data_IF_135113568033
#
_entry.id   IF_135113568033
#
_cell.length_a   1.000
_cell.length_b   1.000
_cell.length_c   1.000
_cell.angle_alpha   90.00
_cell.angle_beta   90.00
_cell.angle_gamma   90.00
#
_symmetry.space_group_name_H-M   'P 1'
#
loop_
_entity.id
_entity.type
_entity.pdbx_description
1 polymer ?
#
# COMPACT_ATOMS: atom_id res chain seq x y z
N UNK A 1 21.57 -1.33 -10.37
CA UNK A 1 20.44 -1.25 -11.11
C UNK A 1 19.67 -2.44 -10.55
N UNK A 2 18.27 -2.32 -10.04
CA UNK A 2 17.70 -3.73 -10.12
C UNK A 2 17.30 -4.56 -11.10
N UNK A 3 17.12 -5.52 -10.81
CA UNK A 3 16.48 -6.36 -11.79
C UNK A 3 15.72 -7.43 -11.59
N UNK A 4 14.87 -8.27 -12.03
CA UNK A 4 13.76 -9.21 -11.54
C UNK A 4 14.60 -10.60 -11.04
N UNK A 5 14.16 -11.12 -9.95
CA UNK A 5 14.82 -12.19 -9.76
C UNK A 5 13.81 -13.33 -10.26
N UNK A 6 12.69 -13.91 -9.63
CA UNK A 6 11.55 -14.36 -9.91
C UNK A 6 10.24 -13.35 -10.32
N UNK A 7 9.67 -14.47 -11.12
CA UNK A 7 8.23 -13.66 -11.66
C UNK A 7 7.70 -14.47 -11.50
N UNK A 8 6.64 -15.22 -10.41
CA UNK A 8 5.95 -16.38 -9.98
C UNK A 8 4.21 -16.28 -9.92
N UNK A 9 3.55 -17.00 -10.79
CA UNK A 9 2.11 -17.08 -10.90
C UNK A 9 1.45 -17.49 -9.48
N UNK A 10 1.05 -16.73 -8.65
CA UNK A 10 0.10 -17.44 -7.56
C UNK A 10 -1.57 -16.88 -7.73
N UNK A 11 -2.23 -18.01 -7.30
CA UNK A 11 -3.77 -17.21 -6.84
C UNK A 11 -4.08 -16.60 -5.44
N UNK A 12 -4.70 -15.32 -5.53
CA UNK A 12 -4.66 -15.16 -4.17
C UNK A 12 -6.21 -14.66 -4.15
N UNK A 13 -6.64 -14.50 -2.79
CA UNK A 13 -7.58 -14.89 -2.04
C UNK A 13 -8.95 -15.66 -2.58
N UNK A 14 -9.97 -16.22 -1.61
CA UNK A 14 -10.72 -16.95 -2.10
C UNK A 14 -11.00 -17.24 -3.78
N UNK A 15 -11.22 -16.21 -4.21
CA UNK A 15 -11.75 -16.11 -5.75
C UNK A 15 -10.72 -16.52 -6.55
N UNK A 16 -9.69 -16.73 -6.31
CA UNK A 16 -8.67 -17.16 -6.78
C UNK A 16 -8.15 -16.49 -7.80
N UNK A 17 -8.23 -14.82 -7.18
CA UNK A 17 -7.60 -14.15 -8.29
C UNK A 17 -6.04 -14.21 -8.91
N UNK A 18 -5.65 -13.83 -10.49
CA UNK A 18 -4.48 -14.21 -10.82
C UNK A 18 -3.88 -13.27 -10.45
N UNK A 19 -2.37 -13.33 -9.89
CA UNK A 19 -1.28 -12.47 -9.87
C UNK A 19 -0.19 -13.03 -10.31
N UNK A 20 0.80 -12.09 -10.36
CA UNK A 20 2.37 -12.35 -10.31
C UNK A 20 2.90 -11.62 -9.60
N UNK A 21 3.59 -12.06 -8.62
CA UNK A 21 4.81 -12.10 -7.72
C UNK A 21 6.17 -12.09 -8.08
N UNK A 22 6.48 -10.65 -8.48
CA UNK A 22 7.73 -10.40 -8.98
C UNK A 22 8.69 -9.88 -7.34
N UNK A 23 10.00 -10.77 -7.36
CA UNK A 23 11.02 -10.11 -6.78
C UNK A 23 12.49 -9.85 -6.93
N UNK A 24 13.02 -8.98 -6.35
CA UNK A 24 14.29 -8.16 -7.34
C UNK A 24 15.58 -8.73 -6.83
N UNK A 25 16.79 -8.57 -7.82
CA UNK A 25 17.79 -8.71 -6.64
C UNK A 25 18.60 -7.27 -6.53
N UNK A 26 19.69 -6.80 -5.94
CA UNK A 26 20.11 -5.69 -5.31
C UNK A 26 19.11 -5.01 -4.38
N UNK A 27 18.14 -5.31 -4.37
CA UNK A 27 16.81 -4.36 -3.41
C UNK A 27 17.13 -4.60 -1.88
N UNK A 28 17.34 -3.66 -0.78
CA UNK A 28 17.73 -3.64 0.38
C UNK A 28 16.98 -3.59 1.07
N UNK A 29 15.15 -4.08 0.80
CA UNK A 29 14.70 -4.81 1.37
C UNK A 29 13.44 -6.11 0.76
N UNK A 30 13.10 -7.08 1.39
CA UNK A 30 12.30 -8.27 1.00
C UNK A 30 10.55 -7.60 0.72
N UNK A 31 11.09 -6.18 -0.15
CA UNK A 31 9.86 -5.84 -1.19
C UNK A 31 9.18 -6.32 -2.06
N UNK A 32 7.87 -6.46 -2.42
CA UNK A 32 7.54 -7.48 -3.50
C UNK A 32 6.62 -6.32 -4.37
N UNK A 33 6.89 -6.96 -5.21
CA UNK A 33 5.94 -5.85 -6.82
C UNK A 33 4.51 -6.91 -7.26
N UNK A 34 3.59 -7.13 -7.00
CA UNK A 34 2.75 -7.97 -7.22
C UNK A 34 1.36 -7.38 -8.55
N UNK A 35 1.86 -8.05 -9.69
CA UNK A 35 0.71 -7.22 -10.93
C UNK A 35 -0.06 -8.49 -10.78
N UNK A 36 -1.56 -7.60 -10.84
CA UNK A 36 -2.72 -7.77 -10.77
C UNK A 36 -3.37 -8.04 -12.21
N UNK A 37 -3.36 -8.38 -13.38
CA UNK A 37 -3.88 -8.51 -15.03
C UNK A 37 -5.33 -8.10 -14.54
N UNK A 38 -6.08 -7.74 -15.68
CA UNK A 38 -7.57 -7.06 -15.87
C UNK A 38 -8.16 -9.01 -16.03
N UNK A 39 -9.05 -9.00 -15.14
CA UNK A 39 -9.87 -9.92 -15.57
C UNK A 39 -10.99 -10.19 -15.95
N UNK A 40 -11.63 -11.38 -16.58
CA UNK A 40 -13.34 -11.44 -16.62
C UNK A 40 -13.66 -12.00 -15.26
N UNK A 41 -15.07 -12.25 -15.46
CA UNK A 41 -15.82 -12.72 -14.23
C UNK A 41 -15.50 -13.97 -13.87
N UNK A 42 -15.03 -14.73 -14.56
CA UNK A 42 -14.66 -16.66 -14.66
C UNK A 42 -13.00 -16.12 -14.24
N UNK A 43 -12.67 -14.85 -13.84
CA UNK A 43 -10.69 -15.46 -13.30
C UNK A 43 -10.05 -15.34 -14.64
N UNK A 44 -10.44 -15.16 -15.69
CA UNK A 44 -9.53 -15.54 -16.76
C UNK A 44 -8.43 -13.95 -16.85
N UNK A 45 -7.51 -14.08 -17.42
CA UNK A 45 -6.85 -12.88 -17.77
C UNK A 45 -7.08 -12.50 -18.95
N UNK A 46 -7.83 -10.88 -18.99
CA UNK A 46 -7.59 -10.50 -20.08
C UNK A 46 -6.80 -9.88 -20.77
N UNK A 47 -6.41 -9.49 -22.25
CA UNK A 47 -5.11 -9.28 -22.70
C UNK A 47 -5.34 -7.66 -22.50
N UNK A 48 -4.83 -6.90 -21.88
CA UNK A 48 -4.85 -5.47 -21.42
C UNK A 48 -4.30 -4.87 -22.83
N UNK A 49 -5.57 -4.34 -23.37
CA UNK A 49 -5.39 -3.46 -24.52
C UNK A 49 -5.97 -2.36 -23.95
N UNK A 50 -5.61 -1.48 -23.01
CA UNK A 50 -5.39 -0.26 -21.86
C UNK A 50 -4.58 0.62 -22.43
N UNK A 51 -5.19 1.14 -23.38
CA UNK A 51 -4.53 3.03 -23.59
C UNK A 51 -4.04 3.56 -22.52
N UNK A 52 -4.37 3.37 -21.33
CA UNK A 52 -4.02 4.13 -20.18
C UNK A 52 -2.88 3.59 -19.31
N UNK A 53 -2.35 4.08 -18.29
CA UNK A 53 -1.75 3.74 -17.21
C UNK A 53 -1.86 2.18 -16.41
N UNK A 54 -1.22 1.31 -15.94
CA UNK A 54 -1.80 1.09 -14.98
C UNK A 54 -2.01 1.27 -13.63
N UNK A 55 -2.78 0.94 -13.11
CA UNK A 55 -3.03 1.00 -11.29
C UNK A 55 -1.75 0.94 -10.71
N UNK A 56 -1.34 1.70 -9.53
CA UNK A 56 -0.36 1.53 -8.56
C UNK A 56 -0.73 1.64 -7.34
N UNK A 57 -0.62 0.58 -6.47
CA UNK A 57 -1.11 0.92 -4.75
C UNK A 57 0.60 0.61 -4.47
N UNK A 58 1.03 1.79 -3.45
CA UNK A 58 2.06 1.61 -2.63
C UNK A 58 1.37 0.87 -1.68
N UNK A 59 1.50 -0.06 -0.92
CA UNK A 59 1.26 -0.77 0.20
C UNK A 59 2.31 -1.15 0.71
N UNK A 60 2.31 -0.15 2.43
CA UNK A 60 3.26 -0.45 3.87
C UNK A 60 2.51 -1.75 4.61
N UNK A 61 3.48 -2.60 4.67
CA UNK A 61 2.61 -3.73 5.21
C UNK A 61 2.26 -3.91 6.83
N UNK A 62 1.24 -3.99 6.77
CA UNK A 62 0.63 -3.96 8.46
C UNK A 62 -0.11 -5.41 8.29
N UNK A 63 0.67 -6.29 9.19
CA UNK A 63 0.62 -7.76 9.54
C UNK A 63 -1.07 -7.77 10.64
N UNK A 64 -1.26 -6.75 11.72
CA UNK A 64 -2.63 -7.19 12.16
C UNK A 64 -3.81 -6.99 11.49
N UNK A 65 -3.52 -5.74 10.13
CA UNK A 65 -4.82 -5.13 9.57
C UNK A 65 -5.19 -5.99 8.23
N UNK A 66 -3.86 -6.75 7.59
CA UNK A 66 -3.67 -7.56 6.14
C UNK A 66 -4.05 -8.68 6.51
N UNK A 67 -3.60 -9.69 7.68
CA UNK A 67 -4.03 -10.80 7.90
C UNK A 67 -4.71 -11.29 9.00
N UNK A 68 -4.94 -10.31 10.00
CA UNK A 68 -5.99 -10.58 11.20
C UNK A 68 -6.44 -9.38 10.85
N UNK A 69 -7.15 -8.74 10.13
CA UNK A 69 -8.53 -8.08 9.88
C UNK A 69 -8.33 -6.65 10.87
N UNK A 70 -7.05 -6.37 11.94
CA UNK A 70 -7.60 -5.43 12.61
C UNK A 70 -8.28 -4.05 12.74
N UNK A 71 -9.33 -3.93 13.47
CA UNK A 71 -9.89 -2.41 13.50
C UNK A 71 -9.74 -1.49 13.97
N UNK A 72 -8.34 -1.55 14.34
CA UNK A 72 -7.68 -0.06 14.97
C UNK A 72 -7.43 0.79 13.23
N UNK A 73 -7.21 0.14 12.28
CA UNK A 73 -6.84 0.62 11.04
C UNK A 73 -7.66 0.20 9.76
N UNK A 74 -7.11 0.64 8.82
CA UNK A 74 -7.89 0.54 7.47
C UNK A 74 -7.20 0.05 6.71
N UNK A 75 -6.21 -0.88 6.81
CA UNK A 75 -5.05 -1.08 6.27
C UNK A 75 -5.39 -2.49 5.48
N UNK A 76 -6.13 -3.78 5.85
CA UNK A 76 -6.72 -4.77 5.27
C UNK A 76 -7.36 -4.46 4.17
N UNK A 77 -8.53 -2.92 4.72
CA UNK A 77 -9.73 -2.86 3.97
C UNK A 77 -9.21 -2.39 2.98
N UNK A 78 -8.01 -1.09 2.85
CA UNK A 78 -7.62 -0.47 1.77
C UNK A 78 -6.64 -1.70 0.52
N UNK A 79 -6.02 -2.21 1.33
CA UNK A 79 -5.69 -4.05 0.38
C UNK A 79 -6.61 -4.34 -0.48
N UNK A 80 -7.47 -5.02 0.02
CA UNK A 80 -8.86 -5.58 -0.77
C UNK A 80 -9.52 -4.90 -1.21
N UNK A 81 -9.61 -3.25 -1.60
CA UNK A 81 -9.75 -2.32 -2.20
C UNK A 81 -9.36 -2.09 -3.33
N UNK A 82 -8.06 -2.18 -3.24
CA UNK A 82 -6.64 -2.30 -4.22
C UNK A 82 -6.66 -3.20 -5.19
N UNK A 83 -7.15 -4.68 -4.45
CA UNK A 83 -7.29 -6.09 -5.13
C UNK A 83 -8.15 -6.23 -6.39
N UNK A 84 -9.34 -5.58 -5.18
CA UNK A 84 -10.45 -5.50 -6.29
C UNK A 84 -10.51 -4.45 -7.43
N UNK A 85 -9.95 -3.26 -7.12
CA UNK A 85 -9.97 -2.29 -8.56
C UNK A 85 -9.21 -2.87 -9.48
N UNK A 86 -8.16 -3.32 -9.02
CA UNK A 86 -6.93 -3.85 -10.00
C UNK A 86 -7.58 -5.39 -10.87
N UNK A 87 -8.35 -6.25 -9.99
CA UNK A 87 -8.93 -7.32 -11.00
C UNK A 87 -9.77 -6.64 -12.09
N UNK A 88 -10.03 -5.24 -11.46
CA UNK A 88 -10.92 -4.30 -12.69
C UNK A 88 -10.51 -4.34 -14.02
N UNK A 89 -9.34 -3.34 -13.70
CA UNK A 89 -8.85 -2.32 -14.20
C UNK A 89 -7.53 -2.67 -14.89
N UNK A 90 -6.85 -3.69 -13.82
CA UNK A 90 -5.29 -4.13 -14.01
C UNK A 90 -4.04 -3.26 -13.36
N UNK A 91 -3.49 -3.68 -12.52
CA UNK A 91 -2.62 -2.94 -12.15
C UNK A 91 -1.38 -3.82 -10.93
N UNK A 92 -0.87 -2.67 -10.14
CA UNK A 92 0.24 -3.35 -9.35
C UNK A 92 0.10 -2.55 -8.02
N UNK A 93 0.67 -4.05 -7.05
CA UNK A 93 0.67 -3.25 -5.65
C UNK A 93 2.26 -3.65 -5.31
N UNK A 94 2.75 -2.28 -4.76
CA UNK A 94 4.36 -2.53 -4.58
C UNK A 94 3.91 -2.84 -2.54
N UNK A 95 4.52 -4.13 -2.17
CA UNK A 95 4.25 -4.72 -0.74
C UNK A 95 5.67 -4.08 -0.12
N UNK A 96 5.50 -3.56 0.46
CA UNK A 96 6.85 -3.14 1.44
C UNK A 96 6.81 -3.75 3.01
N UNK A 97 7.66 -4.18 3.30
CA UNK A 97 8.10 -4.57 4.51
C UNK A 97 8.56 -3.30 5.63
N UNK A 98 7.44 -2.55 5.64
CA UNK A 98 7.41 -1.14 6.74
C UNK A 98 6.77 -1.21 7.78
N UNK A 99 6.41 -2.49 8.13
CA UNK A 99 4.99 -2.23 9.66
C UNK A 99 5.62 -1.13 10.54
N UNK A 100 3.94 -1.06 10.77
CA UNK A 100 4.08 0.22 11.96
C UNK A 100 5.07 1.68 11.56
N UNK A 101 4.86 1.78 10.24
CA UNK A 101 5.19 2.92 9.51
C UNK A 101 7.05 2.99 9.71
N UNK A 102 7.47 1.70 9.38
CA UNK A 102 9.03 1.55 9.42
C UNK A 102 9.70 1.06 11.15
N UNK A 103 8.58 1.28 11.97
CA UNK A 103 9.11 1.03 13.43
C UNK A 103 10.10 -0.52 13.41
N UNK A 104 8.59 -0.89 13.09
CA UNK A 104 8.35 -2.65 13.01
C UNK A 104 7.54 -2.93 14.20
N UNK A 105 7.12 -4.42 14.12
CA UNK A 105 5.77 -5.14 14.45
C UNK A 105 5.62 -5.04 16.17
N UNK A 106 7.17 -5.23 16.89
CA UNK A 106 7.16 -4.94 18.37
C UNK A 106 6.97 -3.35 18.51
N UNK A 107 7.73 -3.05 18.46
CA UNK A 107 7.39 -1.30 18.76
C UNK A 107 5.83 -0.30 18.22
N UNK A 108 5.04 -0.99 17.00
CA UNK A 108 4.16 -0.93 17.48
C UNK A 108 2.55 -1.21 17.93
N UNK A 109 3.19 -2.17 18.83
CA UNK A 109 2.36 -2.99 19.82
C UNK A 109 2.52 -2.11 20.84
N UNK A 110 3.69 -2.26 20.90
CA UNK A 110 4.06 -0.75 22.26
C UNK A 110 3.59 0.33 22.22
N UNK A 111 3.04 1.17 20.73
CA UNK A 111 2.75 2.28 20.81
C UNK A 111 1.04 2.11 20.92
N UNK A 112 0.75 0.85 20.80
CA UNK A 112 -0.77 0.60 20.67
C UNK A 112 -0.96 0.65 22.48
N UNK A 113 0.23 0.15 23.52
CA UNK A 113 -0.04 0.45 24.96
C UNK A 113 -0.46 1.57 24.82
N UNK A 114 0.49 2.36 24.42
CA UNK A 114 0.82 3.86 24.53
C UNK A 114 -1.05 4.71 24.59
N UNK A 115 -1.52 4.40 23.12
CA UNK A 115 -2.36 4.33 22.53
C UNK A 115 -3.67 4.21 23.60
N UNK A 116 -3.90 3.38 24.28
CA UNK A 116 -4.80 2.70 25.06
C UNK A 116 -4.46 3.40 26.47
N UNK A 117 -3.54 4.10 27.03
CA UNK A 117 -3.03 5.10 27.56
C UNK A 117 -3.59 6.47 27.48
N UNK A 118 -4.08 6.69 26.36
CA UNK A 118 -4.66 7.67 25.68
C UNK A 118 -4.22 8.83 25.03
N UNK A 119 -2.59 8.67 24.64
CA UNK A 119 -1.76 8.99 23.21
C UNK A 119 -2.36 8.69 21.91
N UNK A 120 -2.09 9.84 21.14
CA UNK A 120 -2.17 9.67 19.77
C UNK A 120 -1.24 9.04 19.39
N UNK A 121 -1.37 8.73 18.10
CA UNK A 121 -0.28 7.89 17.25
C UNK A 121 0.86 8.24 17.43
N UNK A 122 1.47 9.58 16.83
CA UNK A 122 2.54 10.06 16.63
C UNK A 122 3.23 10.51 17.57
N UNK A 123 2.06 11.06 18.83
CA UNK A 123 2.75 11.26 20.33
C UNK A 123 3.26 9.88 20.60
N UNK A 124 2.86 8.57 20.57
CA UNK A 124 3.30 7.20 20.88
C UNK A 124 4.43 6.87 20.30
N UNK A 125 4.59 7.10 18.96
CA UNK A 125 5.65 7.02 18.06
C UNK A 125 7.19 7.94 18.89
N UNK A 126 7.28 9.20 19.19
CA UNK A 126 7.91 10.07 19.81
C UNK A 126 8.11 10.15 21.41
N UNK A 127 7.23 9.01 21.87
CA UNK A 127 7.49 8.47 23.44
C UNK A 127 8.47 7.28 22.93
N UNK A 128 8.37 6.33 21.87
CA UNK A 128 9.26 5.25 21.95
C UNK A 128 10.51 5.73 21.15
N UNK A 129 10.70 6.85 21.00
CA UNK A 129 12.16 7.50 20.70
C UNK A 129 12.10 7.33 19.12
N UNK A 130 11.42 7.46 17.94
CA UNK A 130 10.59 7.25 16.57
C UNK A 130 10.04 8.43 16.14
N UNK A 131 10.69 8.48 14.77
CA UNK A 131 10.30 9.65 13.86
C UNK A 131 8.55 9.27 13.82
N UNK A 132 7.73 10.58 13.52
CA UNK A 132 6.85 10.08 13.59
C UNK A 132 6.08 9.61 12.16
N UNK A 133 6.87 8.94 11.01
CA UNK A 133 7.32 8.59 9.85
C UNK A 133 8.54 8.19 9.44
N UNK A 134 8.65 7.01 9.78
CA UNK A 134 10.30 6.38 9.17
C UNK A 134 9.81 5.39 7.49
N UNK A 135 9.42 5.45 7.19
CA UNK A 135 8.86 4.94 5.79
C UNK A 135 9.37 5.52 4.74
N UNK A 136 10.04 4.53 3.93
CA UNK A 136 10.72 5.37 2.83
C UNK A 136 9.97 4.51 1.23
N UNK A 137 10.30 5.02 0.30
CA UNK A 137 9.38 4.42 -1.07
C UNK A 137 10.46 4.77 -2.24
N UNK A 138 11.80 4.53 -1.97
CA UNK A 138 12.97 4.95 -2.98
C UNK A 138 12.85 3.57 -3.99
N UNK A 139 12.79 2.32 -3.62
CA UNK A 139 12.84 1.57 -3.97
C UNK A 139 11.88 1.27 -4.87
N UNK A 140 10.49 1.65 -4.76
CA UNK A 140 9.31 1.46 -5.66
C UNK A 140 9.43 1.60 -6.80
N UNK A 141 10.07 3.02 -7.31
CA UNK A 141 10.19 3.73 -8.95
C UNK A 141 11.28 2.44 -9.74
N UNK A 142 12.44 1.85 -9.11
CA UNK A 142 13.12 1.22 -9.54
C UNK A 142 12.44 -0.27 -9.59
N UNK A 143 11.55 -0.88 -8.96
CA UNK A 143 11.19 -1.77 -9.05
C UNK A 143 9.88 -1.64 -10.38
N UNK A 144 9.41 -0.57 -10.51
CA UNK A 144 8.31 -0.17 -11.69
C UNK A 144 9.36 -0.80 -12.96
N UNK A 145 10.61 0.16 -12.60
CA UNK A 145 11.42 0.40 -14.12
C UNK A 145 12.11 -1.04 -14.26
N UNK A 146 12.20 -1.63 -13.59
CA UNK A 146 12.63 -2.80 -14.04
C UNK A 146 11.58 -3.85 -14.64
N UNK A 147 10.22 -3.73 -14.67
CA UNK A 147 9.24 -4.51 -15.16
C UNK A 147 9.31 -3.27 -16.23
N UNK A 148 9.52 -2.53 -16.52
CA UNK A 148 9.03 -1.20 -17.48
C UNK A 148 8.28 -0.66 -17.62
N UNK A 149 7.74 -0.23 -17.11
CA UNK A 149 6.67 1.18 -16.04
C UNK A 149 7.23 2.39 -15.73
N UNK A 150 6.72 2.66 -16.74
CA UNK A 150 7.30 4.47 -16.18
C UNK A 150 6.40 5.31 -16.25
N UNK A 151 4.96 5.14 -16.14
CA UNK A 151 4.06 5.66 -15.61
C UNK A 151 2.82 4.97 -15.19
N UNK A 152 1.64 5.64 -14.12
CA UNK A 152 0.58 5.17 -12.93
C UNK A 152 -0.21 6.03 -13.22
N UNK A 153 -1.33 5.20 -12.71
CA UNK A 153 -2.39 6.24 -11.99
C UNK A 153 -2.49 5.38 -10.45
N UNK A 154 -1.97 6.55 -9.47
CA UNK A 154 -1.92 6.52 -8.28
C UNK A 154 -2.78 6.10 -6.92
N UNK A 155 -3.07 4.35 -6.92
CA UNK A 155 -3.65 4.76 -5.60
C UNK A 155 -3.31 5.27 -4.74
N UNK A 156 -3.25 6.30 -3.86
CA UNK A 156 -2.81 6.61 -2.94
C UNK A 156 -3.79 7.91 -1.80
N UNK A 157 -3.25 7.99 -0.87
CA UNK A 157 -4.30 9.42 0.11
C UNK A 157 -2.78 10.04 0.76
N UNK A 158 -1.51 9.34 0.69
CA UNK A 158 -0.79 10.16 1.32
C UNK A 158 0.49 11.05 0.14
N UNK A 159 0.22 12.37 0.45
CA UNK A 159 0.98 12.99 -0.82
C UNK A 159 2.38 12.45 -0.73
N UNK A 160 2.93 11.96 0.06
CA UNK A 160 4.49 11.64 0.03
C UNK A 160 4.86 10.61 -1.08
N UNK A 161 3.97 9.77 -0.61
CA UNK A 161 3.64 8.39 -1.90
C UNK A 161 4.27 8.79 -3.64
N UNK A 162 3.33 10.25 -3.68
CA UNK A 162 3.24 10.76 -4.88
C UNK A 162 4.64 11.45 -5.36
N UNK A 163 5.00 12.35 -4.33
CA UNK A 163 6.44 12.73 -4.14
C UNK A 163 7.56 11.63 -4.94
N UNK A 164 7.71 10.87 -3.99
CA UNK A 164 8.94 10.05 -3.91
C UNK A 164 8.50 9.16 -5.53
N UNK A 165 7.47 8.87 -6.30
CA UNK A 165 7.51 8.45 -7.63
C UNK A 165 8.12 9.62 -8.60
N UNK A 166 7.22 11.01 -8.15
CA UNK A 166 7.73 12.05 -9.18
C UNK A 166 9.28 12.51 -9.07
N UNK A 167 9.61 12.51 -7.83
CA UNK A 167 11.26 12.80 -7.98
C UNK A 167 11.79 11.93 -8.45
N UNK A 168 11.23 10.53 -8.87
CA UNK A 168 12.21 9.03 -9.15
C UNK A 168 12.05 9.27 -10.75
N UNK A 169 11.15 10.24 -11.47
CA UNK A 169 10.79 10.16 -13.11
C UNK A 169 9.70 9.25 -13.02
N UNK A 170 9.01 9.16 -12.23
CA UNK A 170 7.88 8.19 -12.66
C UNK A 170 6.71 9.12 -13.03
N UNK A 171 5.86 9.07 -14.28
CA UNK A 171 4.66 10.22 -14.64
C UNK A 171 3.53 9.06 -13.75
N UNK A 172 3.11 9.59 -12.89
CA UNK A 172 1.91 9.35 -11.96
C UNK A 172 0.99 10.62 -13.00
N UNK A 173 0.24 9.81 -13.91
CA UNK A 173 -0.68 10.48 -14.67
C UNK A 173 -2.37 10.78 -14.35
N UNK A 174 -2.29 10.34 -12.83
CA UNK A 174 -3.85 10.60 -12.00
C UNK A 174 -3.61 10.00 -10.80
N UNK A 175 -3.86 10.89 -9.66
CA UNK A 175 -4.32 10.56 -8.14
C UNK A 175 -5.28 10.29 -8.03
N UNK A 176 -5.31 8.86 -7.46
CA UNK A 176 -6.85 8.04 -7.13
C UNK A 176 -6.70 8.25 -5.43
N UNK A 177 -7.53 8.92 -4.83
CA UNK A 177 -8.17 8.73 -3.43
C UNK A 177 -8.63 7.33 -2.66
N UNK A 178 -7.94 6.57 -2.06
CA UNK A 178 -8.83 5.06 -1.51
C UNK A 178 -9.94 5.15 -0.94
N UNK A 179 -11.13 4.72 -0.45
CA UNK A 179 -11.97 5.00 0.65
C UNK A 179 -11.57 5.10 2.00
N UNK A 180 -12.10 5.76 2.57
CA UNK A 180 -11.56 6.28 4.37
C UNK A 180 -12.32 4.49 5.04
N UNK A 181 -12.14 3.83 5.06
CA UNK A 181 -12.81 2.87 5.96
C UNK A 181 -12.67 3.46 7.44
N UNK A 182 -14.05 4.09 8.17
CA UNK A 182 -13.98 4.35 9.20
C UNK A 182 -14.88 3.64 10.61
N UNK A 183 -14.34 3.16 11.48
CA UNK A 183 -14.98 2.35 12.71
C UNK A 183 -14.99 2.93 14.00
N UNK A 184 -15.31 2.34 15.03
CA UNK A 184 -15.21 3.07 16.31
C UNK A 184 -13.62 3.02 16.91
N UNK A 185 -12.74 2.08 16.56
CA UNK A 185 -11.90 1.33 16.77
C UNK A 185 -10.49 2.14 16.21
N UNK A 186 -10.76 2.83 15.17
CA UNK A 186 -10.13 3.76 14.40
C UNK A 186 -9.93 5.50 14.24
N UNK A 187 -11.02 5.75 14.56
CA UNK A 187 -11.72 6.65 14.01
C UNK A 187 -10.65 8.37 15.08
N UNK A 188 -9.75 7.64 15.68
CA UNK A 188 -8.67 8.44 16.44
C UNK A 188 -7.77 8.55 15.17
N UNK A 189 -7.35 7.32 15.13
CA UNK A 189 -5.93 6.87 14.09
C UNK A 189 -6.37 7.77 12.72
N UNK A 190 -7.62 7.84 11.99
CA UNK A 190 -7.58 8.49 10.92
C UNK A 190 -8.03 9.67 11.20
N UNK A 191 -8.30 10.60 12.22
CA UNK A 191 -8.13 11.47 12.30
C UNK A 191 -6.47 12.02 12.25
N UNK A 192 -5.97 11.72 13.29
CA UNK A 192 -4.23 11.59 13.31
C UNK A 192 -3.74 11.76 11.43
N UNK A 193 -4.29 10.80 10.85
CA UNK A 193 -3.77 11.17 9.27
C UNK A 193 -4.08 12.08 8.75
N UNK A 194 -5.31 12.73 9.02
CA UNK A 194 -6.04 13.94 7.92
C UNK A 194 -5.15 15.05 8.41
N UNK A 195 -5.11 15.33 10.13
CA UNK A 195 -4.34 16.62 10.55
C UNK A 195 -2.79 16.63 10.55
N UNK A 196 -2.33 15.83 10.77
CA UNK A 196 -0.70 15.44 10.89
C UNK A 196 -0.13 15.16 9.71
N UNK A 197 -0.45 13.96 8.87
CA UNK A 197 -0.11 13.71 7.50
C UNK A 197 -0.58 14.39 6.46
N UNK A 198 -1.71 15.05 6.12
CA UNK A 198 -2.18 15.62 5.50
C UNK A 198 -2.92 14.99 4.33
N UNK A 199 -3.41 13.66 4.53
CA UNK A 199 -3.71 12.88 3.96
C UNK A 199 -5.35 13.17 3.87
N UNK A 200 -5.47 13.31 2.22
CA UNK A 200 -6.79 13.03 1.46
C UNK A 200 -7.90 11.77 1.69
N UNK A 201 -8.86 11.63 1.31
CA UNK A 201 -9.99 10.78 1.62
C UNK A 201 -10.54 10.84 0.78
N UNK A 202 -10.89 9.57 -0.34
CA UNK A 202 -12.34 9.51 -0.89
C UNK A 202 -13.22 9.57 -0.23
N UNK A 203 -14.13 8.20 -0.44
CA UNK A 203 -15.03 8.26 -0.06
C UNK A 203 -15.12 7.82 1.37
N UNK A 204 -16.30 8.00 1.83
CA UNK A 204 -16.27 7.19 3.88
C UNK A 204 -16.98 6.28 3.40
N UNK A 205 -16.61 5.11 4.12
CA UNK A 205 -17.13 3.96 4.07
C UNK A 205 -17.01 3.38 5.70
N UNK A 206 -18.27 3.07 6.33
CA UNK A 206 -18.46 2.69 7.94
C UNK A 206 -18.10 1.32 7.74
N UNK A 207 -17.47 0.46 8.87
CA UNK A 207 -17.23 -0.72 8.96
C UNK A 207 -17.29 -0.89 10.56
#
# INVERSE_FOLDING_TARGET
>A
MLTVRNKIKIFITDNKITSWFYSFNNIDCEALLIHIPKQNKEGGEIASQSQGAPYLRIHSQCLTGDVFGSKRCECGNQLHESIKIMTEYGGYIAYLPQEGRGIGLYNKLDAYALQDQGHDTFQANKLLGFPEDAREYHCVPEMLLAVGIEKVFLLTNNPDKHQALTDSGIVVEKVVSTSCFMGRDNQKYIQAKADIARHTFGKVVSI
#
